data_IF_937280674655
#
_entry.id   IF_937280674655
#
_cell.length_a   1.000
_cell.length_b   1.000
_cell.length_c   1.000
_cell.angle_alpha   90.00
_cell.angle_beta   90.00
_cell.angle_gamma   90.00
#
_symmetry.space_group_name_H-M   'P 1'
#
loop_
_entity.id
_entity.type
_entity.pdbx_description
1 polymer ?
#
# COMPACT_ATOMS: atom_id res chain seq x y z
N UNK A 1 -3.64 12.31 13.63
CA UNK A 1 -4.24 11.19 14.46
C UNK A 1 -3.41 9.86 13.75
N UNK A 2 -2.92 9.40 14.35
CA UNK A 2 -2.01 7.73 13.89
C UNK A 2 -3.63 6.88 13.92
N UNK A 3 -3.66 5.95 12.68
CA UNK A 3 -4.79 4.93 12.37
C UNK A 3 -4.62 3.97 11.91
N UNK A 4 -4.68 2.89 12.81
CA UNK A 4 -3.78 1.30 12.51
C UNK A 4 -5.06 0.68 11.49
N UNK A 5 -4.62 0.07 10.71
CA UNK A 5 -5.10 -0.85 9.50
C UNK A 5 -4.20 -1.97 9.42
N UNK A 6 -4.88 -3.21 8.82
CA UNK A 6 -4.58 -4.76 8.39
C UNK A 6 -4.94 -4.76 7.51
N UNK A 7 -3.56 -5.13 6.51
CA UNK A 7 -4.12 -5.26 4.74
C UNK A 7 -3.32 -6.59 4.84
N UNK A 8 -4.37 -7.81 3.76
CA UNK A 8 -3.78 -8.84 3.43
C UNK A 8 -2.54 -8.46 1.78
N UNK A 9 -1.00 -9.16 2.36
CA UNK A 9 -0.16 -8.89 0.78
C UNK A 9 -1.28 -9.20 0.10
N UNK A 10 -1.18 -8.87 -1.52
CA UNK A 10 -1.17 -9.25 -2.40
C UNK A 10 -0.30 -10.48 -2.63
N UNK A 11 1.06 -10.06 -2.51
CA UNK A 11 2.22 -11.19 -2.55
C UNK A 11 1.97 -12.37 -2.23
N UNK A 12 2.29 -12.45 -0.80
CA UNK A 12 2.21 -13.10 0.20
C UNK A 12 0.96 -14.40 1.26
N UNK A 13 0.17 -13.28 1.12
CA UNK A 13 -1.36 -13.25 1.35
C UNK A 13 -1.19 -13.18 3.34
N UNK A 14 0.24 -12.38 3.33
CA UNK A 14 -0.08 -12.36 4.99
C UNK A 14 -0.80 -11.37 5.48
N UNK A 15 -1.45 -11.24 6.17
CA UNK A 15 -2.01 -10.23 7.27
C UNK A 15 -1.07 -8.83 7.95
N UNK A 16 -0.62 -7.96 7.36
CA UNK A 16 0.40 -7.04 7.37
C UNK A 16 -0.28 -5.55 8.38
N UNK A 17 -0.07 -5.48 9.41
CA UNK A 17 -0.13 -4.33 9.97
C UNK A 17 0.34 -2.76 9.50
N UNK A 18 -0.28 -1.93 10.03
CA UNK A 18 0.56 -0.60 9.37
C UNK A 18 0.01 0.39 9.73
N UNK A 19 0.56 1.60 10.10
CA UNK A 19 0.16 2.47 11.24
C UNK A 19 -0.07 4.09 9.94
N UNK A 20 -1.33 4.45 9.53
CA UNK A 20 -1.80 5.46 8.77
C UNK A 20 -1.59 6.82 9.43
N UNK A 21 -1.16 7.95 8.71
CA UNK A 21 -0.92 8.96 9.27
C UNK A 21 -1.95 10.00 9.11
N UNK A 22 -2.93 10.65 9.50
CA UNK A 22 -3.79 11.27 8.99
C UNK A 22 -3.55 12.54 7.58
N UNK A 23 -2.63 12.97 8.04
CA UNK A 23 -2.29 13.93 7.02
C UNK A 23 -1.54 13.13 5.67
N UNK A 24 -1.61 11.49 5.55
CA UNK A 24 -1.20 11.45 4.29
C UNK A 24 -2.28 11.09 3.50
N UNK A 25 -3.60 11.99 3.86
CA UNK A 25 -4.76 11.81 2.62
C UNK A 25 -5.59 13.49 2.82
N UNK A 26 -4.78 14.66 3.92
CA UNK A 26 -5.42 15.99 3.34
C UNK A 26 -4.94 16.31 2.43
N UNK A 27 -6.05 17.20 1.63
CA UNK A 27 -6.23 17.75 0.83
C UNK A 27 -5.91 17.00 -0.58
N UNK A 28 -5.68 15.90 -0.51
CA UNK A 28 -5.88 14.61 -1.82
C UNK A 28 -7.02 14.68 -2.14
N UNK A 29 -7.23 14.02 -3.70
CA UNK A 29 -8.24 13.51 -4.56
C UNK A 29 -8.20 11.95 -3.97
N UNK A 30 -9.25 11.44 -3.44
CA UNK A 30 -9.80 9.93 -3.48
C UNK A 30 -10.21 9.29 -4.34
N UNK A 31 -9.62 7.93 -4.49
CA UNK A 31 -8.94 7.23 -3.44
C UNK A 31 -7.42 7.84 -3.32
N UNK A 32 -6.81 7.80 -2.62
CA UNK A 32 -5.58 8.05 -2.61
C UNK A 32 -4.53 6.77 -2.50
N UNK A 33 -3.71 6.60 -3.65
CA UNK A 33 -2.97 5.91 -3.38
C UNK A 33 -2.12 6.14 -2.92
N UNK A 34 -1.77 4.81 -1.87
CA UNK A 34 -0.50 4.84 -1.10
C UNK A 34 0.43 3.56 -1.09
N UNK A 35 1.92 3.66 -0.96
CA UNK A 35 3.09 2.56 -1.23
C UNK A 35 2.76 1.81 -0.11
N UNK A 36 2.85 0.82 0.18
CA UNK A 36 3.07 -0.27 1.24
C UNK A 36 4.41 -1.14 0.81
N UNK A 37 5.37 -1.44 1.74
CA UNK A 37 6.66 -2.20 1.45
C UNK A 37 6.84 -2.77 3.10
N UNK A 38 6.46 -4.39 2.81
CA UNK A 38 7.00 -5.18 3.82
C UNK A 38 7.87 -6.05 3.39
N UNK A 39 8.87 -6.74 4.51
CA UNK A 39 10.16 -7.29 4.32
C UNK A 39 9.18 -9.04 4.70
N UNK A 40 9.35 -9.79 3.83
CA UNK A 40 9.53 -10.98 4.20
C UNK A 40 10.56 -12.07 3.96
N UNK A 41 10.89 -12.71 4.66
CA UNK A 41 12.54 -13.06 4.73
C UNK A 41 13.30 -12.23 4.16
N UNK A 42 13.79 -12.59 2.95
CA UNK A 42 14.99 -11.27 1.78
C UNK A 42 14.71 -10.99 0.94
N UNK A 43 13.12 -11.29 1.09
CA UNK A 43 12.37 -9.61 -0.43
C UNK A 43 11.21 -9.12 0.31
N UNK A 44 11.18 -8.15 -0.61
CA UNK A 44 10.29 -7.00 -0.01
C UNK A 44 9.72 -6.58 -0.99
N UNK A 45 8.27 -7.24 -0.25
CA UNK A 45 7.19 -7.00 -1.05
C UNK A 45 6.56 -5.12 -1.13
N UNK A 46 6.13 -5.04 -2.13
CA UNK A 46 5.67 -3.68 -2.20
C UNK A 46 4.41 -3.82 -3.24
N UNK A 47 3.66 -2.83 -2.92
CA UNK A 47 2.02 -3.07 -3.34
C UNK A 47 1.44 -1.54 -2.76
N UNK A 48 0.38 -1.10 -4.12
CA UNK A 48 -0.18 0.37 -3.62
C UNK A 48 -1.51 -0.45 -3.30
N UNK A 49 -2.13 0.68 -2.54
CA UNK A 49 -3.61 0.57 -1.61
C UNK A 49 -3.76 1.71 -1.67
N UNK A 50 -5.39 1.95 -2.10
CA UNK A 50 -6.04 2.74 -2.39
C UNK A 50 -7.09 3.23 -1.28
N UNK A 51 -6.89 4.25 -0.47
CA UNK A 51 -7.77 4.47 0.16
C UNK A 51 -8.34 5.65 0.15
N UNK A 52 -9.62 5.51 1.10
CA UNK A 52 -10.55 6.67 0.94
C UNK A 52 -10.50 8.02 2.22
N UNK A 53 -11.57 8.56 2.31
CA UNK A 53 -11.80 9.39 3.32
C UNK A 53 -11.47 9.34 4.87
N UNK A 54 -12.04 8.17 5.17
CA UNK A 54 -11.97 7.24 6.23
C UNK A 54 -10.68 6.33 6.20
N UNK A 55 -9.63 6.90 5.65
CA UNK A 55 -8.57 5.83 5.81
C UNK A 55 -8.72 4.25 5.51
N UNK A 56 -10.23 4.35 4.98
CA UNK A 56 -10.23 2.37 5.02
C UNK A 56 -9.95 2.26 3.28
N UNK A 57 -9.85 0.83 2.98
CA UNK A 57 -9.37 -0.09 2.18
C UNK A 57 -10.46 0.40 0.95
N UNK A 58 -10.19 0.66 0.01
CA UNK A 58 -10.84 0.62 -1.57
C UNK A 58 -10.47 -0.36 -2.38
N UNK A 59 -8.91 -0.34 -2.43
CA UNK A 59 -8.28 -1.54 -3.25
C UNK A 59 -7.18 -1.35 -2.77
N UNK A 60 -6.45 -2.77 -3.83
CA UNK A 60 -4.67 -3.42 -3.35
C UNK A 60 -3.94 -3.37 -5.28
N UNK A 61 -3.38 -2.73 -5.86
CA UNK A 61 -2.65 -2.93 -6.60
C UNK A 61 -1.63 -3.51 -6.66
N UNK A 62 -0.91 -4.63 -7.25
CA UNK A 62 0.37 -4.98 -7.47
C UNK A 62 1.19 -4.60 -8.82
N UNK A 63 1.75 -3.72 -9.02
CA UNK A 63 2.53 -2.72 -10.20
C UNK A 63 3.24 -3.99 -10.83
N UNK A 64 3.19 -4.65 -11.94
CA UNK A 64 3.95 -5.29 -12.69
C UNK A 64 5.12 -4.58 -13.67
N UNK A 65 6.30 -4.43 -12.55
CA UNK A 65 7.85 -3.67 -12.80
C UNK A 65 8.34 -4.62 -14.36
N UNK A 66 7.95 -4.25 -15.69
CA UNK A 66 8.52 -4.45 -16.53
C UNK A 66 9.77 -3.64 -16.68
N UNK A 67 11.41 -4.17 -16.54
CA UNK A 67 12.21 -3.97 -17.00
C UNK A 67 12.45 -3.58 -18.37
N UNK A 68 12.50 -2.51 -18.92
CA UNK A 68 13.02 -2.46 -20.31
C UNK A 68 14.61 -2.64 -20.50
N UNK A 69 15.15 -3.55 -21.10
CA UNK A 69 16.58 -3.40 -21.14
C UNK A 69 16.99 -2.52 -22.29
N UNK A 70 17.25 -1.60 -22.39
CA UNK A 70 18.35 -0.81 -23.13
C UNK A 70 18.73 -0.96 -23.67
N UNK A 71 19.42 -1.74 -25.01
CA UNK A 71 20.21 -2.50 -25.87
C UNK A 71 21.02 -1.10 -26.37
#
# INVERSE_FOLDING_TARGET
MVVERIVKCPICKESVQFNIREDVIEGKKYPVPCVFIHQKNDDNHAFIVYLDSELSLCDIETPEIVVSETK
#
